data_IF_894862266365
#
_entry.id   IF_894862266365
#
_cell.length_a   1.000
_cell.length_b   1.000
_cell.length_c   1.000
_cell.angle_alpha   90.00
_cell.angle_beta   90.00
_cell.angle_gamma   90.00
#
_symmetry.space_group_name_H-M   'P 1'
#
loop_
_entity.id
_entity.type
_entity.pdbx_description
1 polymer ?
#
# COMPACT_ATOMS: atom_id res chain seq x y z
N UNK A 1 33.90 -10.07 18.24
CA UNK A 1 34.71 -8.41 18.34
C UNK A 1 35.55 -8.61 19.00
N UNK A 2 36.86 -8.82 19.63
CA UNK A 2 37.71 -8.39 20.29
C UNK A 2 37.29 -7.16 20.64
N UNK A 3 36.60 -6.81 21.89
CA UNK A 3 36.40 -5.23 22.16
C UNK A 3 37.80 -4.71 22.44
N UNK A 4 38.08 -3.34 21.83
CA UNK A 4 39.43 -2.32 22.16
C UNK A 4 39.65 -3.01 23.26
N UNK A 5 40.89 -3.46 23.94
CA UNK A 5 41.54 -3.37 24.86
C UNK A 5 42.24 -2.18 25.30
N UNK A 6 42.55 -1.36 24.56
CA UNK A 6 43.07 0.32 24.67
C UNK A 6 42.45 1.29 24.07
N UNK A 7 42.84 2.56 24.85
CA UNK A 7 42.28 3.87 24.50
C UNK A 7 43.13 3.87 22.86
N UNK A 8 42.43 4.56 21.83
CA UNK A 8 42.96 4.71 20.49
C UNK A 8 43.41 6.26 20.26
N UNK A 9 42.87 7.02 22.21
CA UNK A 9 43.44 8.15 21.97
C UNK A 9 45.14 8.41 22.55
N UNK A 10 44.98 7.67 23.81
CA UNK A 10 46.14 7.92 24.61
C UNK A 10 46.53 6.36 25.17
N UNK A 11 46.57 5.44 24.58
CA UNK A 11 46.95 4.08 24.49
C UNK A 11 46.78 3.61 26.03
N UNK A 12 46.08 3.74 26.72
CA UNK A 12 46.13 3.70 28.71
C UNK A 12 44.75 2.44 28.23
N UNK A 13 45.12 1.25 29.26
CA UNK A 13 43.79 0.11 29.01
C UNK A 13 42.02 0.64 29.68
N UNK A 14 41.38 0.45 28.72
CA UNK A 14 40.14 0.64 28.74
C UNK A 14 39.22 -0.78 29.75
N UNK A 15 38.48 -0.19 30.54
CA UNK A 15 38.05 -0.52 31.66
C UNK A 15 36.12 -0.37 31.35
N UNK A 16 35.58 -1.68 31.73
CA UNK A 16 34.07 -1.55 31.63
C UNK A 16 33.14 -0.23 32.18
N UNK A 17 32.38 0.67 32.03
CA UNK A 17 31.40 0.96 32.19
C UNK A 17 29.99 1.21 32.44
N UNK A 18 29.36 0.61 33.26
CA UNK A 18 27.99 -0.01 33.25
C UNK A 18 27.17 1.33 33.64
N UNK A 19 26.40 1.53 32.24
CA UNK A 19 25.11 2.59 32.27
C UNK A 19 23.87 1.95 32.20
N UNK A 20 22.64 2.49 32.28
CA UNK A 20 21.17 2.06 32.16
C UNK A 20 20.94 0.96 31.74
N UNK A 21 21.72 -0.61 31.74
CA UNK A 21 21.79 -1.93 31.87
C UNK A 21 22.68 -2.35 30.53
N UNK A 22 23.33 -1.40 30.06
CA UNK A 22 24.46 -1.34 28.86
C UNK A 22 25.66 -1.49 29.76
N UNK A 23 26.88 -2.01 29.08
CA UNK A 23 27.58 -2.04 29.27
C UNK A 23 28.81 -1.47 28.38
N UNK A 24 29.57 -0.09 28.53
CA UNK A 24 30.04 1.04 27.64
C UNK A 24 32.12 0.39 28.29
N UNK A 25 32.95 0.96 27.28
CA UNK A 25 34.12 0.58 27.86
C UNK A 25 34.87 2.11 27.77
N UNK A 26 35.15 3.03 28.84
CA UNK A 26 35.95 3.54 29.24
C UNK A 26 37.47 3.75 29.76
N UNK A 27 38.45 4.93 29.35
CA UNK A 27 39.74 4.90 29.57
C UNK A 27 39.90 5.38 30.51
N UNK A 28 40.61 4.26 31.28
CA UNK A 28 41.03 4.60 32.92
C UNK A 28 41.61 6.43 33.41
N UNK A 29 42.73 6.20 32.19
CA UNK A 29 43.41 7.82 31.77
C UNK A 29 42.29 8.81 31.41
N UNK A 30 42.36 9.08 29.73
CA UNK A 30 41.64 10.04 29.35
C UNK A 30 39.83 10.07 29.61
N UNK A 31 39.87 9.15 30.19
CA UNK A 31 38.06 9.31 30.43
C UNK A 31 37.39 9.28 29.07
N UNK A 32 37.85 8.81 27.49
CA UNK A 32 37.07 8.40 26.51
C UNK A 32 35.80 7.01 26.62
N UNK A 33 35.14 7.68 26.01
CA UNK A 33 34.11 6.07 26.17
C UNK A 33 34.03 5.89 24.88
N UNK A 34 33.87 4.63 24.48
CA UNK A 34 33.63 3.53 23.43
C UNK A 34 32.30 3.07 23.59
N UNK A 35 31.29 3.91 23.04
CA UNK A 35 29.61 3.79 22.63
C UNK A 35 29.72 2.07 21.97
N UNK A 36 30.81 1.77 21.24
CA UNK A 36 29.69 0.92 20.09
C UNK A 36 28.87 1.21 18.99
N UNK A 37 28.54 2.18 18.54
CA UNK A 37 27.17 2.29 17.89
C UNK A 37 27.53 1.84 16.25
N UNK A 38 26.29 1.17 16.41
CA UNK A 38 26.35 0.11 14.71
C UNK A 38 27.13 0.90 13.70
N UNK A 39 27.35 0.44 12.94
CA UNK A 39 27.78 1.08 11.54
C UNK A 39 26.94 1.55 10.71
N UNK A 40 27.33 2.61 9.96
CA UNK A 40 25.48 3.05 8.99
C UNK A 40 26.09 2.53 7.81
N UNK A 41 24.92 1.99 6.92
CA UNK A 41 25.20 1.59 5.48
C UNK A 41 23.65 1.60 4.99
N UNK A 42 23.68 2.27 4.05
CA UNK A 42 22.14 2.20 2.93
C UNK A 42 22.02 0.85 2.01
N UNK A 43 20.89 0.70 1.47
CA UNK A 43 20.23 -0.35 0.59
C UNK A 43 19.08 0.77 -0.15
N UNK A 44 19.54 0.15 -1.47
CA UNK A 44 18.51 0.76 -2.49
C UNK A 44 17.50 -0.33 -3.24
N UNK A 45 16.15 0.40 -2.86
CA UNK A 45 15.08 -0.45 -3.51
C UNK A 45 14.64 0.24 -4.78
N UNK A 46 14.89 -0.75 -6.06
CA UNK A 46 14.30 -0.09 -7.32
C UNK A 46 13.44 -1.04 -8.11
N UNK A 47 12.11 -0.58 -8.49
CA UNK A 47 11.38 -1.77 -8.52
C UNK A 47 10.65 -1.13 -10.05
N UNK A 48 10.82 -1.61 -11.12
CA UNK A 48 10.73 -1.28 -12.76
C UNK A 48 8.53 -1.64 -12.93
N UNK A 49 8.38 -1.22 -13.90
CA UNK A 49 6.65 -0.89 -14.40
C UNK A 49 6.37 -2.79 -14.76
N UNK A 50 7.51 -4.05 -14.01
CA UNK A 50 7.01 -5.07 -14.41
C UNK A 50 6.63 -6.11 -13.46
N UNK A 51 6.75 -4.74 -11.94
CA UNK A 51 7.16 -5.39 -10.55
C UNK A 51 8.09 -6.39 -10.58
N UNK A 52 9.49 -6.02 -11.08
CA UNK A 52 10.94 -6.82 -10.97
C UNK A 52 11.54 -6.19 -9.96
N UNK A 53 12.24 -6.43 -9.08
CA UNK A 53 13.06 -5.95 -7.79
C UNK A 53 14.34 -5.86 -8.77
N UNK A 54 15.40 -5.03 -8.34
CA UNK A 54 16.59 -5.18 -8.79
C UNK A 54 17.67 -5.62 -7.88
N UNK A 55 18.61 -6.22 -8.15
CA UNK A 55 19.52 -6.96 -7.12
C UNK A 55 20.46 -7.01 -7.81
N UNK A 56 21.38 -7.42 -6.60
CA UNK A 56 23.07 -7.32 -7.23
C UNK A 56 23.34 -8.61 -6.63
N UNK A 57 24.78 -9.46 -7.57
CA UNK A 57 25.13 -10.64 -6.64
C UNK A 57 26.63 -10.26 -5.84
N UNK A 58 26.77 -10.10 -4.68
CA UNK A 58 27.99 -9.86 -4.17
C UNK A 58 29.34 -10.29 -4.47
N UNK A 59 30.13 -9.71 -5.24
CA UNK A 59 31.46 -10.13 -5.13
C UNK A 59 32.45 -10.50 -4.21
N UNK A 60 32.11 -9.91 -2.58
CA UNK A 60 32.90 -9.77 -2.02
C UNK A 60 32.36 -10.45 -0.09
N UNK A 61 32.99 -10.88 0.24
CA UNK A 61 32.45 -11.18 1.92
C UNK A 61 31.72 -9.48 3.24
N UNK A 62 30.85 -9.87 3.43
CA UNK A 62 29.74 -11.22 4.03
C UNK A 62 29.38 -11.43 2.94
N UNK A 63 28.78 -12.92 3.06
CA UNK A 63 27.64 -13.85 1.62
C UNK A 63 27.97 -13.69 0.40
N UNK A 64 29.18 -13.58 0.38
CA UNK A 64 29.59 -14.25 -1.79
C UNK A 64 29.08 -14.62 -1.92
N UNK A 65 28.42 -14.23 -3.49
CA UNK A 65 27.85 -15.34 -3.96
C UNK A 65 26.25 -15.12 -3.90
N UNK A 66 25.63 -14.55 -2.90
CA UNK A 66 24.46 -14.11 -2.49
C UNK A 66 23.72 -13.08 -2.95
N UNK A 67 22.28 -13.53 -3.76
CA UNK A 67 21.76 -11.90 -4.23
C UNK A 67 21.73 -11.09 -2.91
N UNK A 68 21.40 -9.75 -2.99
CA UNK A 68 21.22 -8.58 -2.13
C UNK A 68 20.71 -7.51 -2.94
N UNK A 69 19.79 -6.33 -2.09
CA UNK A 69 19.70 -4.90 -2.44
C UNK A 69 21.20 -4.47 -2.90
N UNK A 70 21.12 -3.25 -4.13
CA UNK A 70 22.35 -2.86 -4.02
C UNK A 70 22.04 -1.93 -2.71
N UNK A 71 23.66 -2.02 -1.88
CA UNK A 71 23.85 -1.77 -1.01
C UNK A 71 24.91 -1.25 -0.52
N UNK A 72 25.72 -0.42 0.52
CA UNK A 72 26.83 0.14 0.73
C UNK A 72 27.36 0.97 2.15
N UNK A 73 28.32 0.86 2.91
CA UNK A 73 28.40 1.85 3.71
C UNK A 73 28.18 3.41 3.76
N UNK A 74 28.04 4.49 4.52
CA UNK A 74 28.11 5.58 4.53
C UNK A 74 29.39 5.90 4.86
N UNK A 75 30.08 6.66 3.43
CA UNK A 75 31.20 7.47 4.03
C UNK A 75 31.26 8.43 4.30
N UNK A 76 32.86 9.02 4.73
CA UNK A 76 33.07 9.99 6.14
C UNK A 76 32.13 11.50 5.59
N UNK A 77 31.46 12.47 5.89
CA UNK A 77 30.91 13.89 5.43
C UNK A 77 30.06 13.00 4.07
N UNK A 78 29.47 11.71 4.02
CA UNK A 78 28.62 11.79 3.14
C UNK A 78 26.87 11.55 4.39
N UNK A 79 25.81 12.24 2.91
CA UNK A 79 24.47 12.05 3.73
C UNK A 79 23.92 10.55 3.56
N UNK A 80 23.13 10.14 3.60
CA UNK A 80 22.20 8.67 3.92
C UNK A 80 21.88 8.74 2.08
N UNK A 81 21.14 10.33 1.65
CA UNK A 81 20.77 10.25 0.57
C UNK A 81 21.97 9.91 -0.47
N UNK A 82 22.86 10.70 -0.80
CA UNK A 82 24.15 10.57 -1.45
C UNK A 82 24.74 9.42 -1.42
N UNK A 83 24.74 8.79 -0.20
CA UNK A 83 25.31 7.03 -0.23
C UNK A 83 24.22 5.94 -1.04
N UNK A 84 22.83 6.32 -1.08
CA UNK A 84 22.08 5.67 -1.56
C UNK A 84 22.32 5.43 -3.19
N UNK A 85 22.33 6.76 -3.53
CA UNK A 85 22.36 7.83 -4.83
C UNK A 85 24.01 6.41 -5.43
N UNK A 86 25.08 6.76 -5.04
CA UNK A 86 26.48 6.18 -5.22
C UNK A 86 26.02 4.95 -5.32
N UNK A 87 25.92 4.54 -4.42
CA UNK A 87 25.79 2.40 -3.92
C UNK A 87 25.32 2.25 -4.97
N UNK A 88 23.78 2.78 -5.41
CA UNK A 88 23.25 2.47 -6.77
C UNK A 88 23.88 2.18 -7.78
N UNK A 89 24.38 3.43 -8.26
CA UNK A 89 25.29 3.90 -9.57
C UNK A 89 27.14 2.68 -9.41
N UNK A 90 27.12 2.88 -8.21
CA UNK A 90 28.50 2.11 -8.47
C UNK A 90 28.35 0.47 -8.48
N UNK A 91 27.37 -0.19 -8.30
CA UNK A 91 27.37 -1.50 -8.11
C UNK A 91 26.44 -1.85 -9.70
N UNK A 92 25.65 -0.96 -9.99
CA UNK A 92 24.46 -1.37 -10.96
C UNK A 92 24.29 -0.59 -12.28
N UNK A 93 25.33 0.34 -12.18
CA UNK A 93 25.26 1.38 -13.56
C UNK A 93 24.14 2.60 -13.63
N UNK A 94 23.45 1.82 -12.89
CA UNK A 94 22.03 2.76 -12.79
C UNK A 94 21.94 4.30 -12.32
N UNK A 95 21.94 4.94 -12.77
CA UNK A 95 21.33 6.45 -12.01
C UNK A 95 19.93 6.28 -11.62
N UNK A 96 19.45 6.96 -10.58
CA UNK A 96 17.86 6.73 -10.09
C UNK A 96 18.25 8.24 -9.20
N UNK A 97 16.84 8.76 -8.96
CA UNK A 97 16.35 9.56 -7.87
C UNK A 97 15.94 8.96 -6.70
N UNK A 98 15.56 9.45 -5.36
CA UNK A 98 15.23 8.71 -4.10
C UNK A 98 13.74 9.37 -4.39
N UNK A 99 12.84 8.12 -4.36
CA UNK A 99 11.64 8.56 -4.15
C UNK A 99 10.79 8.39 -2.43
N UNK A 100 11.08 7.61 -2.08
CA UNK A 100 11.07 7.68 -0.42
C UNK A 100 12.01 7.15 0.36
N UNK A 101 12.19 7.39 1.86
CA UNK A 101 12.50 6.52 2.65
C UNK A 101 11.67 5.58 3.46
N UNK A 102 12.23 4.56 3.12
CA UNK A 102 10.87 3.07 3.91
C UNK A 102 11.29 2.88 5.20
N UNK A 103 12.48 2.89 5.39
CA UNK A 103 12.61 2.70 7.17
C UNK A 103 14.19 2.38 7.39
N UNK A 104 14.58 2.45 8.63
CA UNK A 104 15.70 1.64 9.29
C UNK A 104 15.64 0.87 9.78
N UNK A 105 16.67 -0.45 9.58
CA UNK A 105 16.62 -1.10 10.31
C UNK A 105 18.16 -2.58 11.07
N UNK A 106 18.35 -3.27 12.07
CA UNK A 106 19.43 -3.67 12.30
C UNK A 106 20.38 -4.86 11.39
N UNK A 107 21.23 -4.84 10.87
CA UNK A 107 21.65 -6.04 10.62
C UNK A 107 22.78 -6.97 11.26
N UNK A 108 22.64 -7.65 12.05
CA UNK A 108 24.01 -8.38 12.67
C UNK A 108 24.84 -9.27 12.24
N UNK A 109 26.20 -8.75 11.89
CA UNK A 109 27.02 -9.14 10.84
C UNK A 109 27.97 -9.82 12.05
N UNK A 110 28.87 -10.35 11.97
CA UNK A 110 30.12 -11.84 12.36
C UNK A 110 30.94 -10.62 12.00
N UNK A 111 31.48 -9.98 10.91
CA UNK A 111 32.34 -9.18 10.55
C UNK A 111 32.41 -7.34 11.56
N UNK A 112 31.54 -6.90 11.05
CA UNK A 112 31.13 -5.62 11.94
C UNK A 112 30.77 -5.55 12.92
N UNK A 113 29.63 -6.68 13.60
CA UNK A 113 29.15 -6.60 14.62
C UNK A 113 27.77 -5.52 14.39
N UNK A 114 26.96 -5.08 14.86
CA UNK A 114 25.39 -4.53 13.92
C UNK A 114 25.82 -3.26 13.23
N UNK A 115 25.26 -3.59 12.11
CA UNK A 115 24.65 -2.71 10.91
C UNK A 115 23.58 -1.99 11.03
N UNK A 116 23.72 -0.55 10.92
CA UNK A 116 22.47 0.17 10.83
C UNK A 116 22.21 0.34 9.41
N UNK A 117 21.01 -0.54 8.66
CA UNK A 117 20.89 -0.42 7.45
C UNK A 117 19.75 0.93 7.26
N UNK A 118 19.78 2.19 6.34
CA UNK A 118 18.79 2.97 5.94
C UNK A 118 17.88 2.72 4.87
N UNK A 119 17.04 2.24 4.68
CA UNK A 119 16.42 1.81 2.89
C UNK A 119 15.72 2.54 2.73
N UNK A 120 15.91 3.27 1.08
CA UNK A 120 15.10 4.15 0.01
C UNK A 120 14.41 3.36 -1.16
N UNK A 121 13.55 4.05 -1.26
CA UNK A 121 13.19 3.90 -2.50
C UNK A 121 13.35 4.60 -3.60
N UNK A 122 13.89 4.16 -4.86
CA UNK A 122 14.64 4.77 -5.75
C UNK A 122 14.16 4.55 -7.14
N UNK A 123 13.58 5.41 -8.05
CA UNK A 123 13.85 5.37 -9.36
C UNK A 123 14.83 5.68 -10.00
N UNK A 124 14.87 4.23 -11.09
CA UNK A 124 15.75 4.70 -12.40
C UNK A 124 15.59 5.19 -13.08
N UNK A 125 16.54 5.96 -13.92
CA UNK A 125 16.39 6.86 -15.17
C UNK A 125 17.07 5.97 -16.29
N UNK A 126 17.29 5.15 -16.05
CA UNK A 126 18.31 4.32 -17.26
C UNK A 126 17.56 2.59 -16.59
N UNK A 127 17.86 1.41 -17.46
CA UNK A 127 17.40 0.45 -17.42
C UNK A 127 18.88 -0.70 -17.59
N UNK A 128 20.00 0.02 -18.71
CA UNK A 128 20.67 -1.01 -18.51
C UNK A 128 21.30 -0.73 -17.45
N UNK A 129 21.69 -1.83 -17.09
CA UNK A 129 22.53 -2.39 -16.06
C UNK A 129 23.94 -2.40 -16.28
N UNK A 130 25.01 -2.16 -15.71
CA UNK A 130 26.34 -2.58 -15.96
C UNK A 130 27.07 -2.85 -15.11
N UNK A 131 27.84 -3.87 -14.08
CA UNK A 131 27.90 -4.63 -12.91
C UNK A 131 29.09 -3.78 -12.51
N UNK A 132 29.30 -3.04 -11.54
CA UNK A 132 30.81 -2.48 -11.49
C UNK A 132 31.41 -3.16 -10.17
N UNK A 133 32.39 -2.51 -9.64
CA UNK A 133 33.84 -3.15 -9.69
C UNK A 133 33.56 -4.27 -8.28
N UNK A 134 32.74 -4.54 -7.61
CA UNK A 134 32.11 -5.19 -6.08
C UNK A 134 31.18 -6.39 -6.83
N UNK A 135 30.51 -5.99 -7.90
CA UNK A 135 29.60 -7.05 -8.29
C UNK A 135 29.50 -8.25 -9.44
N UNK A 136 29.52 -9.03 -9.11
CA UNK A 136 29.58 -10.38 -10.21
C UNK A 136 28.75 -10.09 -11.22
N UNK A 137 27.14 -9.79 -11.08
CA UNK A 137 25.71 -9.53 -11.67
C UNK A 137 25.19 -8.37 -11.36
N UNK A 138 24.47 -7.77 -11.88
CA UNK A 138 23.28 -6.86 -11.72
C UNK A 138 21.96 -7.60 -12.60
N UNK A 139 20.84 -7.64 -11.56
CA UNK A 139 19.77 -8.06 -12.77
C UNK A 139 18.42 -7.68 -11.66
N UNK A 140 17.13 -7.20 -13.06
CA UNK A 140 15.70 -7.66 -12.24
C UNK A 140 15.58 -8.85 -12.56
N UNK A 141 14.56 -9.15 -11.12
CA UNK A 141 13.82 -10.44 -10.58
C UNK A 141 12.27 -10.04 -9.83
N UNK A 142 11.62 -11.15 -10.86
CA UNK A 142 10.39 -10.67 -10.11
C UNK A 142 9.98 -10.69 -8.88
N UNK A 143 9.14 -9.82 -7.93
CA UNK A 143 8.51 -9.65 -6.41
C UNK A 143 8.21 -11.04 -6.46
N UNK A 144 7.53 -11.79 -7.13
CA UNK A 144 6.72 -12.63 -6.43
C UNK A 144 8.02 -13.87 -6.49
N UNK A 145 8.47 -14.18 -7.20
CA UNK A 145 9.21 -14.95 -7.36
C UNK A 145 11.20 -14.68 -6.92
N UNK A 146 11.59 -13.81 -5.77
CA UNK A 146 12.67 -13.44 -5.53
C UNK A 146 13.83 -14.46 -5.14
N UNK A 147 15.13 -14.50 -5.92
CA UNK A 147 15.72 -15.22 -5.15
C UNK A 147 16.28 -15.30 -3.89
N UNK A 148 16.76 -16.46 -3.13
CA UNK A 148 17.36 -16.57 -1.40
C UNK A 148 17.88 -14.59 -1.59
N UNK A 149 17.41 -13.96 -0.83
CA UNK A 149 18.08 -12.29 -0.25
C UNK A 149 18.99 -12.99 1.23
N UNK A 150 20.25 -12.79 1.26
CA UNK A 150 20.88 -13.47 2.28
C UNK A 150 20.52 -12.24 3.74
N UNK A 151 20.68 -11.62 3.88
CA UNK A 151 20.49 -10.40 4.70
C UNK A 151 18.90 -9.77 4.83
N UNK A 152 18.92 -9.86 6.37
CA UNK A 152 17.38 -10.06 7.37
C UNK A 152 16.61 -8.86 6.66
N UNK A 153 17.75 -7.85 6.98
CA UNK A 153 17.55 -6.23 7.23
C UNK A 153 16.80 -6.10 5.65
N UNK A 154 17.09 -6.55 4.57
CA UNK A 154 16.99 -6.35 2.91
C UNK A 154 15.85 -7.28 2.92
N UNK A 155 15.38 -8.18 3.40
CA UNK A 155 13.85 -9.17 3.32
C UNK A 155 12.75 -7.90 3.79
N UNK A 156 13.02 -7.84 5.21
CA UNK A 156 12.71 -6.17 5.92
C UNK A 156 12.22 -5.39 5.03
N UNK A 157 13.10 -4.63 4.41
CA UNK A 157 13.00 -3.63 4.02
C UNK A 157 11.95 -3.41 2.49
N UNK A 158 12.31 -5.02 1.54
CA UNK A 158 10.82 -5.29 0.45
C UNK A 158 9.88 -5.85 1.28
N UNK A 159 9.24 -5.84 2.33
CA UNK A 159 8.55 -6.62 3.23
C UNK A 159 7.77 -5.48 3.08
N UNK A 160 8.31 -4.29 4.12
CA UNK A 160 7.44 -3.03 4.69
C UNK A 160 7.24 -2.31 3.58
N UNK A 161 8.06 -2.13 2.53
CA UNK A 161 7.75 -1.82 1.15
C UNK A 161 6.93 -2.46 0.54
N UNK A 162 6.60 -3.44 0.38
CA UNK A 162 5.31 -4.43 -0.46
C UNK A 162 4.43 -3.67 0.10
N UNK A 163 4.71 -3.89 2.04
CA UNK A 163 2.95 -3.27 2.58
C UNK A 163 2.76 -2.45 2.36
N UNK A 164 3.73 -1.12 2.41
CA UNK A 164 2.91 0.09 2.20
C UNK A 164 2.64 0.36 0.62
N UNK A 165 2.98 -0.26 -0.30
CA UNK A 165 2.61 -0.32 -1.88
C UNK A 165 1.49 -0.75 -2.06
N UNK A 166 0.92 -2.29 -0.90
CA UNK A 166 -0.59 -2.76 -0.81
C UNK A 166 -0.90 -1.53 -0.53
N UNK A 167 -1.34 -0.89 0.68
CA UNK A 167 -2.46 -0.09 1.38
C UNK A 167 -2.49 1.30 0.45
N UNK A 168 -1.43 1.72 -0.62
CA UNK A 168 -1.39 2.38 -1.65
C UNK A 168 -2.35 1.71 -3.09
N UNK A 169 -2.88 0.82 -2.59
CA UNK A 169 -3.83 0.19 -3.73
C UNK A 169 -5.01 1.44 -4.13
N UNK A 170 -5.28 1.74 -5.31
CA UNK A 170 -5.98 3.12 -5.54
C UNK A 170 -7.72 2.44 -5.30
N UNK A 171 -8.12 2.40 -4.18
CA UNK A 171 -9.72 2.41 -4.55
C UNK A 171 -10.45 3.32 -5.34
N UNK A 172 -10.77 2.27 -6.00
CA UNK A 172 -12.37 2.71 -7.36
C UNK A 172 -13.61 2.47 -6.39
N UNK A 173 -14.38 3.59 -6.93
CA UNK A 173 -15.57 3.58 -6.81
C UNK A 173 -16.35 2.71 -7.79
N UNK A 174 -16.73 1.09 -7.59
CA UNK A 174 -17.36 0.81 -8.73
C UNK A 174 -19.14 0.44 -8.47
N UNK A 175 -19.68 0.03 -9.36
CA UNK A 175 -21.56 -0.06 -9.37
C UNK A 175 -21.19 -1.29 -8.25
N UNK A 176 -22.72 -1.33 -7.36
CA UNK A 176 -22.55 -2.59 -6.21
C UNK A 176 -23.47 -3.18 -7.15
N UNK A 177 -24.91 -2.02 -7.00
CA UNK A 177 -26.14 -2.50 -7.27
C UNK A 177 -26.81 -1.80 -8.55
N UNK A 178 -27.81 -2.15 -9.19
CA UNK A 178 -28.48 -1.06 -9.95
C UNK A 178 -30.37 -1.79 -9.98
N UNK A 179 -30.95 -1.17 -10.06
CA UNK A 179 -32.50 -1.77 -10.25
C UNK A 179 -32.43 -0.61 -11.12
N UNK A 180 -33.41 -1.22 -12.42
CA UNK A 180 -33.91 -0.02 -13.54
C UNK A 180 -35.42 -0.31 -14.26
N UNK A 181 -35.92 0.40 -14.49
CA UNK A 181 -37.49 0.65 -15.03
C UNK A 181 -38.14 0.24 -13.51
N UNK A 182 -37.81 0.56 -12.58
CA UNK A 182 -38.92 0.92 -11.65
C UNK A 182 -40.03 1.91 -11.53
N UNK A 183 -41.13 2.20 -11.31
CA UNK A 183 -41.72 3.19 -11.03
C UNK A 183 -42.03 3.99 -9.67
N UNK A 184 -42.35 5.01 -9.26
CA UNK A 184 -42.61 6.02 -8.77
C UNK A 184 -44.03 5.20 -8.10
N UNK A 185 -44.82 4.68 -6.90
CA UNK A 185 -45.56 4.35 -6.46
C UNK A 185 -46.48 5.48 -6.03
N UNK A 186 -45.61 6.42 -4.79
CA UNK A 186 -45.88 7.80 -4.28
C UNK A 186 -44.73 8.59 -4.33
N UNK A 187 -45.35 9.91 -3.81
CA UNK A 187 -44.74 11.10 -3.12
C UNK A 187 -44.93 11.47 -1.93
N UNK A 188 -44.44 11.61 -0.62
CA UNK A 188 -44.43 12.37 0.26
C UNK A 188 -43.61 13.34 0.90
N UNK A 189 -44.26 14.35 0.45
CA UNK A 189 -43.38 15.72 0.88
C UNK A 189 -42.95 15.84 2.40
N UNK A 190 -44.26 15.68 3.34
CA UNK A 190 -44.02 16.08 4.64
C UNK A 190 -43.54 14.99 5.80
N UNK A 191 -42.77 13.94 5.29
CA UNK A 191 -42.27 12.64 5.59
C UNK A 191 -40.83 12.42 5.79
N UNK A 192 -40.77 12.41 7.19
CA UNK A 192 -39.21 12.02 7.74
C UNK A 192 -38.20 10.95 6.77
N UNK A 193 -37.88 11.15 5.38
CA UNK A 193 -36.90 10.11 4.89
C UNK A 193 -36.76 10.48 3.11
N UNK A 194 -35.87 9.28 2.87
CA UNK A 194 -35.12 9.22 1.40
C UNK A 194 -35.72 8.78 0.37
N UNK A 195 -35.85 7.56 0.53
CA UNK A 195 -36.66 6.69 -0.77
C UNK A 195 -37.12 5.24 -0.08
N UNK A 196 -38.28 5.09 -0.18
CA UNK A 196 -38.88 3.93 0.22
C UNK A 196 -38.74 2.87 -0.83
N UNK A 197 -38.24 1.49 -0.66
CA UNK A 197 -37.94 0.92 -1.60
C UNK A 197 -38.41 -0.69 -1.09
N UNK A 198 -39.66 -1.55 -1.92
CA UNK A 198 -39.80 -3.01 -1.18
C UNK A 198 -38.45 -3.73 -0.66
N UNK A 199 -38.40 -4.53 0.59
CA UNK A 199 -37.45 -5.12 0.90
C UNK A 199 -37.13 -6.32 0.25
N UNK A 200 -38.04 -7.02 -0.52
CA UNK A 200 -38.17 -8.00 -1.50
C UNK A 200 -36.67 -7.77 -2.43
N UNK A 201 -36.91 -6.21 -3.14
CA UNK A 201 -35.85 -5.83 -3.98
C UNK A 201 -34.89 -5.75 -3.72
N UNK A 202 -34.98 -4.89 -2.66
CA UNK A 202 -33.97 -4.66 -1.92
C UNK A 202 -32.67 -5.76 -1.38
N UNK A 203 -33.17 -6.82 -1.06
CA UNK A 203 -32.62 -8.18 -0.89
C UNK A 203 -31.63 -8.35 -2.42
N UNK A 204 -33.22 -9.25 -2.91
CA UNK A 204 -32.37 -9.73 -4.55
C UNK A 204 -31.22 -8.76 -4.68
N UNK A 205 -30.79 -7.54 -5.13
CA UNK A 205 -29.51 -6.48 -5.51
C UNK A 205 -28.68 -6.50 -4.54
N UNK A 206 -28.99 -6.53 -3.24
CA UNK A 206 -27.90 -6.01 -2.35
C UNK A 206 -27.73 -5.35 -1.54
N UNK A 207 -28.96 -4.04 -1.85
CA UNK A 207 -28.93 -3.25 -1.21
C UNK A 207 -29.50 -2.96 0.49
N UNK A 208 -28.32 -2.40 1.11
CA UNK A 208 -28.77 -2.64 3.12
C UNK A 208 -29.96 -1.10 2.94
N UNK A 209 -30.66 -1.25 4.14
CA UNK A 209 -31.22 0.06 4.79
C UNK A 209 -30.47 1.22 5.03
N UNK A 210 -30.34 2.11 4.60
CA UNK A 210 -29.47 3.60 4.88
C UNK A 210 -28.72 3.80 3.89
N UNK A 211 -28.42 2.31 3.13
CA UNK A 211 -27.20 2.51 1.89
C UNK A 211 -27.52 3.79 0.78
N UNK A 212 -26.56 4.93 0.45
CA UNK A 212 -26.63 6.00 -0.46
C UNK A 212 -27.24 5.18 -1.80
N UNK A 213 -27.79 5.74 -2.78
CA UNK A 213 -27.80 5.70 -3.85
C UNK A 213 -27.82 6.88 -4.90
N UNK A 214 -27.56 6.85 -5.82
CA UNK A 214 -27.60 7.56 -7.29
C UNK A 214 -29.28 7.34 -7.88
N UNK A 215 -30.39 8.35 -8.05
CA UNK A 215 -31.57 7.97 -8.26
C UNK A 215 -31.62 8.88 -9.76
N UNK A 216 -31.80 8.28 -10.53
CA UNK A 216 -32.20 8.64 -12.60
C UNK A 216 -33.68 8.12 -12.39
N UNK A 217 -34.47 9.66 -12.90
CA UNK A 217 -35.40 9.74 -13.14
C UNK A 217 -35.40 9.84 -14.64
N UNK A 218 -35.99 8.35 -15.58
CA UNK A 218 -36.16 8.76 -17.24
C UNK A 218 -37.50 10.02 -17.62
N UNK A 219 -38.58 10.09 -16.39
CA UNK A 219 -38.96 10.86 -17.28
C UNK A 219 -38.92 12.42 -17.16
N UNK A 220 -37.95 13.18 -16.28
CA UNK A 220 -37.61 14.33 -16.28
C UNK A 220 -36.38 14.85 -16.22
N UNK A 221 -35.61 14.02 -16.27
CA UNK A 221 -33.72 13.72 -16.96
C UNK A 221 -33.18 14.65 -15.26
N UNK A 222 -33.88 14.19 -13.74
CA UNK A 222 -32.95 14.38 -12.69
C UNK A 222 -32.54 13.79 -12.02
N UNK A 223 -31.24 13.62 -11.33
CA UNK A 223 -30.22 12.91 -11.10
C UNK A 223 -29.73 13.25 -9.72
N UNK A 224 -29.81 12.26 -9.12
CA UNK A 224 -29.62 12.62 -7.01
C UNK A 224 -29.17 12.09 -6.30
N UNK A 225 -28.40 11.93 -5.29
CA UNK A 225 -28.17 11.17 -4.26
C UNK A 225 -29.23 11.34 -2.77
N UNK A 226 -29.26 10.11 -2.25
CA UNK A 226 -30.36 9.83 -1.44
C UNK A 226 -29.54 8.59 -0.35
N UNK A 227 -30.63 8.17 0.41
CA UNK A 227 -30.68 6.61 0.89
C UNK A 227 -31.90 5.48 0.69
N UNK A 228 -31.40 4.76 1.26
CA UNK A 228 -32.94 3.84 1.15
C UNK A 228 -33.52 3.12 2.70
N UNK A 229 -34.81 3.48 2.61
CA UNK A 229 -35.75 3.30 3.50
C UNK A 229 -36.25 2.10 2.93
N UNK A 230 -36.28 0.77 4.01
CA UNK A 230 -37.04 -0.54 3.71
C UNK A 230 -38.44 -0.27 3.73
N UNK A 231 -39.74 -0.67 2.27
CA UNK A 231 -40.88 -0.79 2.38
C UNK A 231 -41.24 -2.29 2.97
N UNK A 232 -42.26 -2.72 3.30
CA UNK A 232 -43.03 -3.97 3.28
C UNK A 232 -42.23 -4.80 2.30
N UNK A 233 -42.25 -5.67 2.95
CA UNK A 233 -41.34 -7.32 1.78
C UNK A 233 -42.42 -7.33 1.11
N UNK A 234 -42.52 -7.09 -0.33
CA UNK A 234 -43.25 -8.27 -1.59
C UNK A 234 -44.49 -6.40 -1.83
N UNK A 235 -44.35 -5.64 -1.08
CA UNK A 235 -45.14 -4.26 -1.36
C UNK A 235 -45.17 -3.78 -2.87
N UNK A 236 -44.31 -3.81 -3.60
CA UNK A 236 -43.38 -3.19 -5.05
C UNK A 236 -43.62 -1.72 -4.61
N UNK A 237 -43.47 -1.58 -3.79
CA UNK A 237 -43.07 0.26 -3.46
C UNK A 237 -41.76 0.84 -3.65
N UNK A 238 -42.01 1.66 -4.14
CA UNK A 238 -41.04 2.81 -4.61
C UNK A 238 -41.69 4.27 -4.60
N UNK A 239 -40.87 4.90 -3.45
CA UNK A 239 -41.83 5.70 -2.55
C UNK A 239 -40.35 7.10 -2.44
N UNK A 240 -40.57 8.25 -2.83
CA UNK A 240 -39.90 9.52 -2.45
C UNK A 240 -40.76 9.69 -1.40
N UNK A 241 -39.80 10.13 -0.65
CA UNK A 241 -40.11 11.18 0.94
C UNK A 241 -39.32 12.43 1.13
N UNK A 242 -39.86 13.41 1.77
CA UNK A 242 -38.93 14.39 1.97
C UNK A 242 -38.96 15.07 0.62
N UNK A 243 -37.35 16.21 0.49
CA UNK A 243 -37.10 16.58 -0.09
C UNK A 243 -37.00 16.37 -1.29
N UNK A 244 -36.50 14.65 -1.73
CA UNK A 244 -36.75 14.08 -2.99
C UNK A 244 -37.96 13.86 -3.87
N UNK A 245 -39.29 14.04 -2.76
CA UNK A 245 -40.53 13.92 -3.49
C UNK A 245 -40.67 15.14 -4.68
N UNK A 246 -40.00 15.87 -4.48
CA UNK A 246 -39.94 16.92 -5.78
C UNK A 246 -39.18 16.39 -7.01
N UNK A 247 -38.28 15.20 -6.96
CA UNK A 247 -37.50 14.86 -7.53
C UNK A 247 -38.32 14.23 -8.80
N UNK A 248 -39.61 13.72 -8.21
CA UNK A 248 -40.69 12.89 -9.18
C UNK A 248 -41.99 13.02 -8.71
N UNK A 249 -42.75 11.75 -9.76
CA UNK A 249 -43.95 12.49 -9.64
C UNK A 249 -44.54 10.48 -9.80
N UNK A 250 -45.68 10.40 -9.01
CA UNK A 250 -45.85 8.85 -9.34
C UNK A 250 -46.17 8.29 -10.83
N UNK A 251 -46.28 7.38 -11.24
CA UNK A 251 -45.43 6.63 -12.31
C UNK A 251 -44.16 7.23 -13.14
N UNK A 252 -43.46 8.12 -12.70
CA UNK A 252 -42.31 7.93 -13.61
C UNK A 252 -41.47 6.64 -13.29
N UNK A 253 -40.97 5.89 -14.32
CA UNK A 253 -40.15 5.12 -14.02
C UNK A 253 -38.19 6.09 -13.56
N UNK A 254 -37.78 4.76 -12.28
CA UNK A 254 -36.35 5.20 -12.24
C UNK A 254 -35.61 4.48 -12.25
N UNK A 255 -34.58 5.16 -12.24
CA UNK A 255 -32.71 3.84 -12.70
C UNK A 255 -31.93 4.00 -11.06
N UNK A 256 -32.14 3.28 -10.71
CA UNK A 256 -31.55 3.45 -9.03
C UNK A 256 -30.00 2.76 -8.63
N UNK A 257 -29.26 3.23 -8.43
CA UNK A 257 -27.58 3.01 -8.42
C UNK A 257 -26.70 2.87 -7.36
N UNK A 258 -25.95 1.65 -6.16
CA UNK A 258 -25.27 1.94 -5.54
C UNK A 258 -24.00 1.46 -5.94
N UNK A 259 -23.34 2.29 -5.30
CA UNK A 259 -21.55 2.29 -5.19
C UNK A 259 -21.01 1.09 -4.16
N UNK A 260 -19.77 0.99 -4.30
CA UNK A 260 -18.62 0.87 -3.12
C UNK A 260 -17.54 1.44 -3.83
N UNK A 261 -16.72 1.31 -2.82
CA UNK A 261 -15.17 1.41 -3.26
C UNK A 261 -14.79 -0.01 -3.04
N UNK A 262 -13.70 -0.41 -3.95
CA UNK A 262 -12.71 -1.53 -3.82
C UNK A 262 -11.79 -1.47 -4.58
N UNK A 263 -10.67 -1.92 -3.09
CA UNK A 263 -9.23 -1.85 -3.99
C UNK A 263 -9.31 -2.70 -5.89
N UNK A 264 -8.67 -2.00 -6.64
CA UNK A 264 -8.47 -1.78 -8.09
C UNK A 264 -8.45 -3.29 -8.46
N UNK A 265 -7.30 -4.15 -7.66
CA UNK A 265 -7.39 -5.35 -8.04
C UNK A 265 -8.62 -6.48 -7.60
N UNK A 266 -9.53 -6.30 -6.92
CA UNK A 266 -9.89 -6.91 -6.77
C UNK A 266 -11.68 -6.79 -7.69
N UNK A 267 -11.62 -5.55 -9.03
CA UNK A 267 -12.44 -5.30 -9.52
C UNK A 267 -13.04 -6.41 -10.54
N UNK A 268 -11.82 -7.35 -10.68
CA UNK A 268 -12.35 -8.61 -11.85
C UNK A 268 -13.44 -9.70 -10.88
N UNK A 269 -13.43 -9.07 -9.55
CA UNK A 269 -13.96 -10.48 -8.46
C UNK A 269 -15.69 -9.81 -8.57
N UNK A 270 -15.38 -8.16 -8.88
CA UNK A 270 -16.83 -7.46 -8.54
C UNK A 270 -17.66 -7.28 -9.78
N UNK A 271 -18.95 -8.23 -9.38
CA UNK A 271 -20.04 -7.94 -10.49
C UNK A 271 -21.26 -7.31 -9.83
N UNK A 272 -21.79 -6.18 -10.33
CA UNK A 272 -23.01 -5.91 -10.13
C UNK A 272 -24.54 -6.57 -10.08
N UNK A 273 -25.60 -6.76 -8.89
CA UNK A 273 -26.06 -7.19 -8.92
C UNK A 273 -27.52 -6.34 -9.19
N UNK A 274 -27.97 -6.81 -10.57
CA UNK A 274 -29.10 -5.52 -11.53
C UNK A 274 -30.28 -6.24 -11.33
N UNK A 275 -31.34 -5.65 -11.12
CA UNK A 275 -32.65 -5.84 -11.17
C UNK A 275 -33.25 -5.41 -12.26
N UNK A 276 -34.47 -5.75 -13.35
CA UNK A 276 -35.00 -5.08 -13.67
C UNK A 276 -36.66 -5.44 -13.66
N UNK A 277 -37.05 -4.59 -13.55
CA UNK A 277 -38.90 -4.02 -12.76
C UNK A 277 -39.45 -4.18 -14.12
N UNK A 278 -40.79 -4.52 -13.62
CA UNK A 278 -41.80 -4.73 -14.50
C UNK A 278 -42.74 -3.76 -14.23
N UNK A 279 -43.76 -3.94 -15.23
CA UNK A 279 -44.86 -2.65 -15.32
C UNK A 279 -46.06 -2.56 -13.78
N UNK A 280 -45.66 -3.85 -13.07
CA UNK A 280 -46.51 -3.91 -11.87
C UNK A 280 -45.40 -3.76 -10.65
N UNK A 281 -43.76 -3.17 -10.89
CA UNK A 281 -43.35 -3.10 -9.72
C UNK A 281 -42.47 -4.28 -9.26
N UNK A 282 -42.52 -5.37 -9.87
CA UNK A 282 -41.67 -6.82 -9.30
C UNK A 282 -40.78 -7.36 -10.75
N UNK A 283 -39.87 -8.20 -9.80
CA UNK A 283 -38.83 -8.19 -10.63
C UNK A 283 -38.64 -8.93 -11.75
N UNK A 284 -38.70 -8.79 -13.02
CA UNK A 284 -39.31 -9.53 -14.35
C UNK A 284 -37.67 -10.24 -14.30
N UNK A 285 -36.30 -9.79 -14.04
CA UNK A 285 -35.11 -10.12 -14.56
C UNK A 285 -34.04 -9.92 -13.39
N UNK A 286 -33.28 -11.40 -13.15
CA UNK A 286 -32.19 -10.57 -11.99
C UNK A 286 -31.02 -10.90 -13.26
N UNK A 287 -29.99 -10.19 -13.01
CA UNK A 287 -28.96 -10.19 -13.48
C UNK A 287 -27.66 -10.25 -12.57
N UNK A 288 -26.73 -11.37 -12.66
CA UNK A 288 -25.31 -11.43 -12.26
C UNK A 288 -24.77 -11.29 -13.20
N UNK A 289 -23.80 -10.39 -13.46
CA UNK A 289 -23.25 -10.07 -14.92
C UNK A 289 -22.14 -11.06 -14.89
#
# INVERSE_FOLDING_TARGET
>A
MEKLKFCPICRSKLTKLPDAGNVYMQCTNCKWVYYGNPLPAVAALVVNDRNEVLLVKRGVEPCQGTWALPSGFIEQKETPEHAVIRELYEETGVNGSIKKLIGAYLEPTRIYGNVLLIGYELTAVSTRLKPGSDCDAARFAPLKNLPKIEFASHRSLIRDWTKQYKTISPYIEVLKSKITEARITSTRLHYKGSMGIDRKIMDAVGLLPDEKVQVLNYNNGERFETYVIPEKRGSGKFILYGPAAHKGKPGDKLCILSYMFIPIEQKQKITPKIAVIDSTNRIAKLKSS
#
